data_IF_736939318446
#
_entry.id   IF_736939318446
#
_cell.length_a   1.000
_cell.length_b   1.000
_cell.length_c   1.000
_cell.angle_alpha   90.00
_cell.angle_beta   90.00
_cell.angle_gamma   90.00
#
_symmetry.space_group_name_H-M   'P 1'
#
loop_
_entity.id
_entity.type
_entity.pdbx_description
1 polymer ?
#
# COMPACT_ATOMS: atom_id res chain seq x y z
N UNK A 1 8.36 24.69 2.32
CA UNK A 1 7.40 24.22 1.80
C UNK A 1 8.23 23.07 0.72
N UNK A 2 8.91 22.11 0.78
CA UNK A 2 9.88 21.61 -0.11
C UNK A 2 9.06 20.86 -0.79
N UNK A 3 9.41 21.76 -2.38
CA UNK A 3 8.81 21.42 -3.36
C UNK A 3 9.22 19.90 -3.96
N UNK A 4 8.31 18.91 -3.43
CA UNK A 4 8.60 17.52 -4.16
C UNK A 4 8.83 17.65 -5.25
N UNK A 5 10.18 16.73 -6.26
CA UNK A 5 10.65 17.10 -7.49
C UNK A 5 9.50 16.84 -8.32
N UNK A 6 9.40 17.04 -9.47
CA UNK A 6 8.02 16.41 -10.44
C UNK A 6 8.22 14.92 -10.74
N UNK A 7 9.23 14.58 -10.72
CA UNK A 7 9.52 13.44 -10.98
C UNK A 7 9.68 12.12 -10.09
N UNK A 8 9.48 12.71 -9.16
CA UNK A 8 8.67 12.15 -7.94
C UNK A 8 7.40 11.59 -7.88
N UNK A 9 7.13 12.84 -8.25
CA UNK A 9 5.38 13.16 -8.50
C UNK A 9 4.81 12.23 -9.42
N UNK A 10 5.43 12.02 -10.76
CA UNK A 10 5.46 10.72 -11.80
C UNK A 10 5.98 9.35 -11.19
N UNK A 11 6.76 9.32 -10.67
CA UNK A 11 6.76 7.97 -10.07
C UNK A 11 6.01 7.29 -9.23
N UNK A 12 5.33 8.29 -7.88
CA UNK A 12 4.29 7.56 -7.44
C UNK A 12 3.06 7.15 -8.23
N UNK A 13 2.64 8.55 -9.11
CA UNK A 13 1.37 8.33 -10.15
C UNK A 13 1.71 7.14 -11.09
N UNK A 14 3.31 6.57 -11.14
CA UNK A 14 3.23 5.32 -11.83
C UNK A 14 3.03 4.18 -11.27
N UNK A 15 3.69 4.32 -9.79
CA UNK A 15 3.37 3.22 -9.03
C UNK A 15 1.85 2.79 -8.41
N UNK A 16 1.26 4.10 -8.68
CA UNK A 16 -0.65 3.86 -8.64
C UNK A 16 -1.29 3.02 -9.24
N UNK A 17 -0.70 3.32 -11.03
CA UNK A 17 -0.83 2.71 -12.01
C UNK A 17 -0.76 1.58 -12.30
N UNK A 18 0.82 1.29 -11.62
CA UNK A 18 1.11 -0.22 -12.08
C UNK A 18 0.05 -0.92 -10.81
N UNK A 19 -0.35 -0.87 -9.50
CA UNK A 19 -0.84 -1.67 -8.43
C UNK A 19 -2.41 -1.23 -9.08
N UNK A 20 -2.99 -0.14 -10.11
CA UNK A 20 -4.33 -0.57 -10.36
C UNK A 20 -4.44 -1.85 -11.53
N UNK A 21 -3.65 -1.17 -12.40
CA UNK A 21 -3.58 -2.14 -13.46
C UNK A 21 -3.20 -3.54 -13.55
N UNK A 22 -1.64 -3.76 -12.79
CA UNK A 22 -1.58 -4.89 -12.19
C UNK A 22 -2.23 -6.00 -11.81
N UNK A 23 -2.31 -5.52 -10.59
CA UNK A 23 -2.94 -6.17 -9.66
C UNK A 23 -4.49 -5.90 -9.81
N UNK A 24 -4.97 -4.91 -9.79
CA UNK A 24 -5.79 -4.72 -10.16
C UNK A 24 -6.90 -5.88 -11.02
N UNK A 25 -6.19 -5.97 -12.44
CA UNK A 25 -6.56 -7.06 -13.76
C UNK A 25 -6.52 -8.37 -13.24
N UNK A 26 -5.77 -8.27 -12.00
CA UNK A 26 -5.57 -9.81 -11.61
C UNK A 26 -7.02 -10.18 -10.67
N UNK A 27 -6.98 -9.48 -9.90
CA UNK A 27 -8.08 -9.41 -8.35
C UNK A 27 -9.15 -9.38 -8.99
N UNK A 28 -9.45 -8.33 -9.77
CA UNK A 28 -10.94 -8.20 -10.66
C UNK A 28 -11.74 -9.55 -11.27
N UNK A 29 -10.48 -9.83 -12.03
CA UNK A 29 -10.68 -11.43 -12.73
C UNK A 29 -11.18 -12.22 -11.96
N UNK A 30 -10.74 -12.49 -10.86
CA UNK A 30 -10.57 -13.94 -9.85
C UNK A 30 -11.69 -13.39 -9.39
N UNK A 31 -12.34 -12.13 -8.89
CA UNK A 31 -13.74 -11.67 -8.20
C UNK A 31 -15.05 -11.71 -9.35
N UNK A 32 -14.83 -11.39 -10.65
CA UNK A 32 -15.99 -11.27 -11.32
C UNK A 32 -15.98 -12.87 -11.88
N UNK A 33 -14.67 -13.60 -11.91
CA UNK A 33 -15.01 -14.77 -12.99
C UNK A 33 -15.00 -16.22 -11.84
N UNK A 34 -15.29 -15.55 -10.62
CA UNK A 34 -15.42 -16.93 -9.59
C UNK A 34 -14.54 -17.96 -9.81
N UNK A 35 -13.75 -17.78 -10.42
CA UNK A 35 -12.75 -19.33 -11.21
C UNK A 35 -12.48 -20.30 -10.01
N UNK A 36 -12.48 -19.80 -8.48
CA UNK A 36 -12.00 -20.90 -7.42
C UNK A 36 -13.55 -20.55 -6.22
N UNK A 37 -13.74 -21.77 -5.87
CA UNK A 37 -14.70 -21.99 -4.45
C UNK A 37 -13.43 -20.92 -3.56
N UNK A 38 -13.63 -19.63 -3.66
CA UNK A 38 -13.14 -19.22 -2.52
C UNK A 38 -13.13 -19.83 -0.66
N UNK A 39 -11.90 -20.32 -0.32
CA UNK A 39 -11.67 -19.96 0.99
C UNK A 39 -12.42 -18.94 1.49
N UNK A 40 -13.24 -18.85 2.97
CA UNK A 40 -13.66 -17.63 3.16
C UNK A 40 -12.46 -16.64 3.80
N UNK A 41 -11.39 -16.85 3.93
CA UNK A 41 -10.72 -15.99 4.28
C UNK A 41 -9.75 -15.33 2.77
N UNK A 42 -9.71 -16.10 2.08
CA UNK A 42 -9.17 -15.47 0.57
C UNK A 42 -10.32 -14.46 -0.14
N UNK A 43 -10.98 -14.82 0.25
CA UNK A 43 -12.12 -14.33 -0.90
C UNK A 43 -12.19 -12.88 0.09
N UNK A 44 -11.98 -12.22 1.23
CA UNK A 44 -11.97 -11.86 2.14
C UNK A 44 -10.48 -10.55 1.75
N UNK A 45 -9.53 -11.23 1.18
CA UNK A 45 -8.39 -10.42 1.00
C UNK A 45 -8.19 -10.10 -0.39
N UNK A 46 -9.18 -11.11 -1.73
CA UNK A 46 -9.35 -10.74 -2.80
C UNK A 46 -9.96 -9.00 -2.74
N UNK A 47 -11.26 -8.74 -1.96
CA UNK A 47 -11.86 -8.37 -1.95
C UNK A 47 -11.22 -6.51 -1.23
N UNK A 48 -10.69 -6.87 -0.51
CA UNK A 48 -9.51 -6.10 0.27
C UNK A 48 -8.98 -5.02 -0.57
N UNK A 49 -8.15 -5.95 -1.35
CA UNK A 49 -7.01 -5.92 -2.37
C UNK A 49 -7.79 -5.18 -3.49
N UNK A 50 -8.56 -5.78 -3.85
CA UNK A 50 -10.04 -5.15 -4.63
C UNK A 50 -10.27 -3.84 -4.82
N UNK A 51 -10.66 -3.40 -3.64
CA UNK A 51 -10.55 -1.57 -2.90
C UNK A 51 -9.69 -1.22 -3.16
N UNK A 52 -8.53 -1.66 -2.61
CA UNK A 52 -7.31 -0.82 -2.49
C UNK A 52 -6.73 -0.92 -4.20
N UNK A 53 -7.08 -1.54 -5.20
CA UNK A 53 -6.72 -1.37 -6.57
C UNK A 53 -7.90 -0.42 -7.00
N UNK A 54 -8.93 0.16 -6.73
CA UNK A 54 -10.00 1.36 -7.02
C UNK A 54 -9.70 2.59 -6.52
N UNK A 55 -8.84 3.04 -5.09
CA UNK A 55 -8.30 3.44 -3.98
C UNK A 55 -7.09 4.19 -4.76
N UNK A 56 -6.48 3.21 -5.42
CA UNK A 56 -5.09 3.64 -6.22
C UNK A 56 -5.16 4.29 -7.50
N UNK A 57 -6.89 4.35 -8.05
CA UNK A 57 -6.82 5.39 -9.39
C UNK A 57 -7.22 6.75 -8.40
N UNK A 58 -7.42 6.65 -7.32
CA UNK A 58 -7.33 7.89 -6.86
C UNK A 58 -6.08 8.77 -6.04
N UNK A 59 -5.08 7.58 -6.09
CA UNK A 59 -3.67 8.09 -6.05
C UNK A 59 -2.97 8.68 -7.46
N UNK A 60 -3.88 7.90 -8.56
CA UNK A 60 -2.87 8.64 -9.26
C UNK A 60 -3.18 10.33 -9.28
N UNK A 61 -4.65 10.78 -9.36
CA UNK A 61 -4.76 12.12 -9.03
C UNK A 61 -4.40 12.71 -7.75
N UNK A 62 -4.50 12.45 -6.73
CA UNK A 62 -3.43 12.71 -5.59
C UNK A 62 -2.34 11.90 -4.91
N UNK A 63 -1.56 11.68 -5.57
CA UNK A 63 -0.40 10.26 -5.15
C UNK A 63 -0.14 11.14 -3.63
N UNK A 64 0.15 12.61 -3.05
CA UNK A 64 0.86 13.13 -1.87
C UNK A 64 0.00 12.78 -0.62
N UNK A 65 -1.34 12.76 -1.17
CA UNK A 65 -2.48 12.39 0.09
C UNK A 65 -2.96 11.19 0.38
N UNK A 66 -2.50 10.20 -0.68
CA UNK A 66 -2.96 8.48 -0.74
C UNK A 66 -1.53 8.29 -0.51
N UNK A 67 -0.36 8.56 -0.04
CA UNK A 67 0.89 8.06 0.65
C UNK A 67 0.39 7.08 1.56
N UNK A 68 -0.39 7.16 2.73
CA UNK A 68 -1.09 6.05 3.51
C UNK A 68 -1.24 4.81 2.64
N UNK A 69 -1.86 4.66 1.52
CA UNK A 69 -1.94 3.80 1.04
C UNK A 69 -0.69 2.46 0.49
N UNK A 70 0.55 3.09 -0.01
CA UNK A 70 1.75 3.06 -0.72
C UNK A 70 2.30 2.26 0.76
N UNK A 71 2.44 3.04 1.89
CA UNK A 71 3.20 2.19 2.94
C UNK A 71 2.06 1.44 3.50
N UNK A 72 0.68 1.22 3.59
CA UNK A 72 -0.25 -0.01 4.00
C UNK A 72 0.54 -1.19 2.98
N UNK A 73 1.08 -0.94 1.43
CA UNK A 73 0.98 -2.11 0.64
C UNK A 73 2.19 -2.33 1.18
N UNK A 74 3.04 -1.97 1.01
CA UNK A 74 4.65 -1.85 1.72
C UNK A 74 5.05 -2.58 3.17
N UNK A 75 3.95 -2.02 3.97
CA UNK A 75 4.17 -2.47 5.30
C UNK A 75 3.27 -4.02 5.26
N UNK A 76 2.17 -4.74 4.92
CA UNK A 76 1.80 -5.93 4.62
C UNK A 76 2.60 -6.94 3.95
N UNK A 77 3.25 -6.17 2.71
CA UNK A 77 4.30 -7.15 1.97
C UNK A 77 5.51 -7.10 2.66
N UNK A 78 6.11 -6.53 3.41
CA UNK A 78 7.21 -6.70 4.44
C UNK A 78 6.82 -7.48 5.38
N UNK A 79 5.55 -7.32 6.01
CA UNK A 79 5.90 -8.16 7.31
C UNK A 79 5.50 -9.66 6.97
N UNK A 80 4.66 -10.00 5.84
CA UNK A 80 4.43 -10.88 5.20
C UNK A 80 6.02 -12.15 4.80
N UNK A 81 7.08 -11.02 3.83
CA UNK A 81 8.12 -11.56 3.27
C UNK A 81 9.23 -11.79 4.65
N UNK A 82 8.97 -11.25 5.82
CA UNK A 82 9.57 -11.20 7.14
C UNK A 82 9.39 -12.22 7.77
N UNK A 83 7.99 -12.81 7.65
CA UNK A 83 7.63 -13.07 9.21
C UNK A 83 6.61 -15.15 8.05
N UNK A 84 7.01 -15.04 6.82
CA UNK A 84 6.73 -16.32 6.27
C UNK A 84 8.03 -17.17 5.40
N UNK A 85 8.30 -16.21 4.51
CA UNK A 85 9.63 -17.11 3.35
C UNK A 85 11.00 -17.35 4.14
N UNK A 86 11.16 -15.87 5.30
CA UNK A 86 12.10 -15.76 5.97
C UNK A 86 12.53 -16.71 6.89
N UNK A 87 11.91 -17.68 7.71
CA UNK A 87 11.61 -18.50 8.56
C UNK A 87 11.94 -19.45 8.00
N UNK A 88 11.25 -20.14 6.63
CA UNK A 88 11.38 -21.12 6.10
C UNK A 88 12.80 -21.12 4.94
N UNK A 89 13.47 -20.18 4.96
CA UNK A 89 14.65 -20.29 3.88
C UNK A 89 16.01 -20.44 5.27
N UNK A 90 15.84 -20.10 6.62
CA UNK A 90 16.55 -19.74 7.91
C UNK A 90 16.53 -21.73 8.11
N UNK A 91 15.53 -22.20 8.17
CA UNK A 91 15.33 -23.81 8.46
C UNK A 91 15.50 -24.43 7.30
N UNK A 92 14.89 -24.37 6.63
CA UNK A 92 14.91 -25.68 5.36
C UNK A 92 16.25 -25.16 4.08
N UNK A 93 16.76 -23.69 4.30
CA UNK A 93 17.78 -23.34 3.26
C UNK A 93 17.00 -23.01 1.45
N UNK A 94 16.04 -23.33 1.37
CA UNK A 94 15.16 -22.78 0.68
C UNK A 94 13.42 -22.31 0.45
N UNK A 95 13.48 -21.53 -0.16
CA UNK A 95 11.32 -21.23 -0.16
C UNK A 95 10.85 -22.12 -0.64
N UNK A 96 9.68 -23.00 -0.46
CA UNK A 96 9.25 -23.86 -0.91
C UNK A 96 8.31 -23.36 -2.27
N UNK A 97 8.15 -23.93 -3.39
CA UNK A 97 7.59 -24.12 -4.73
C UNK A 97 6.37 -22.91 -4.57
N UNK A 98 5.47 -23.87 -3.78
CA UNK A 98 4.33 -22.60 -3.34
C UNK A 98 4.12 -21.79 -3.24
N UNK A 99 5.08 -21.25 -2.51
CA UNK A 99 5.11 -19.95 -2.02
C UNK A 99 6.12 -18.82 -2.78
N UNK A 100 6.53 -19.24 -3.41
CA UNK A 100 7.26 -18.87 -4.33
C UNK A 100 6.92 -17.42 -5.65
N UNK A 101 5.94 -17.79 -5.97
CA UNK A 101 4.95 -16.95 -6.76
C UNK A 101 4.84 -15.81 -5.92
N UNK A 102 4.46 -15.69 -4.97
CA UNK A 102 3.69 -15.18 -3.75
C UNK A 102 5.21 -13.83 -3.37
N UNK A 103 5.91 -14.76 -3.20
CA UNK A 103 7.52 -13.76 -2.82
C UNK A 103 7.98 -13.24 -3.87
N UNK A 104 7.98 -13.59 -5.55
CA UNK A 104 8.07 -12.81 -6.25
C UNK A 104 7.21 -11.57 -6.53
N UNK A 105 5.69 -12.09 -6.38
CA UNK A 105 4.71 -10.97 -6.46
C UNK A 105 4.78 -9.54 -5.14
N UNK A 106 5.28 -10.19 -3.91
CA UNK A 106 5.91 -9.19 -2.92
C UNK A 106 7.08 -8.54 -2.96
N UNK A 107 7.97 -9.13 -3.67
CA UNK A 107 8.99 -8.37 -4.07
C UNK A 107 9.09 -7.18 -4.51
N UNK A 108 8.15 -7.06 -4.94
CA UNK A 108 7.46 -5.63 -6.28
C UNK A 108 7.63 -4.49 -5.03
N UNK A 109 7.59 -4.58 -3.46
CA UNK A 109 7.23 -4.01 -2.52
C UNK A 109 8.61 -2.83 -2.65
N UNK A 110 9.72 -3.81 -3.16
CA UNK A 110 11.03 -2.84 -2.74
C UNK A 110 10.98 -1.42 -3.95
N UNK A 111 9.69 -1.35 -5.12
CA UNK A 111 9.75 -0.35 -6.20
C UNK A 111 8.88 0.81 -5.04
N UNK A 112 8.02 0.49 -4.53
CA UNK A 112 7.65 1.16 -3.15
C UNK A 112 8.03 2.01 -3.02
N UNK A 113 9.10 1.23 -2.05
CA UNK A 113 10.37 1.77 -1.34
C UNK A 113 10.98 2.72 -1.59
N UNK A 114 11.38 2.69 -3.01
CA UNK A 114 12.22 3.61 -3.74
C UNK A 114 11.15 4.76 -4.06
N UNK A 115 10.11 4.64 -4.41
CA UNK A 115 9.41 5.19 -4.94
C UNK A 115 8.95 6.30 -4.04
N UNK A 116 8.16 6.13 -2.71
CA UNK A 116 8.00 7.23 -1.61
C UNK A 116 8.96 7.96 -1.05
N UNK A 117 8.98 9.24 -0.90
CA UNK A 117 9.93 10.42 -0.44
C UNK A 117 9.69 10.11 1.01
N UNK A 118 10.63 9.02 1.45
CA UNK A 118 10.93 8.92 2.79
C UNK A 118 10.68 10.41 3.71
N UNK A 119 11.48 11.42 3.25
CA UNK A 119 11.37 12.64 4.13
C UNK A 119 10.19 13.17 4.28
N UNK A 120 9.43 13.18 3.04
CA UNK A 120 7.91 13.53 3.57
C UNK A 120 7.23 12.95 4.31
N UNK A 121 7.71 11.78 4.35
CA UNK A 121 7.17 10.59 5.19
C UNK A 121 7.24 10.58 6.10
N UNK A 122 8.53 10.75 7.21
CA UNK A 122 8.88 11.60 8.49
C UNK A 122 8.36 12.60 8.68
N UNK A 123 8.30 13.89 7.89
CA UNK A 123 7.85 14.96 8.16
C UNK A 123 6.51 14.90 8.36
N UNK A 124 5.65 14.64 7.39
CA UNK A 124 3.79 14.58 7.82
C UNK A 124 3.51 13.60 8.41
N UNK A 125 4.16 12.06 8.49
CA UNK A 125 3.56 11.43 9.50
C UNK A 125 4.29 11.15 11.01
N UNK A 126 5.36 11.27 11.02
CA UNK A 126 6.16 10.77 12.12
C UNK A 126 6.10 12.64 13.21
N UNK A 127 6.28 13.88 12.43
CA UNK A 127 6.69 15.06 13.12
C UNK A 127 5.69 16.07 13.27
N UNK A 128 4.86 15.97 12.16
CA UNK A 128 3.77 16.64 12.25
C UNK A 128 2.56 15.90 13.37
N UNK A 129 2.30 17.31 14.43
CA UNK A 129 1.30 17.46 15.56
C UNK A 129 -0.24 16.52 15.11
N UNK A 130 -0.38 15.28 15.41
CA UNK A 130 -1.67 14.52 14.88
C UNK A 130 -2.64 15.63 15.05
N UNK A 131 -3.76 15.70 14.21
CA UNK A 131 -5.52 16.57 14.26
C UNK A 131 -6.18 16.41 15.77
N UNK A 132 -6.58 17.23 16.33
CA UNK A 132 -6.60 18.06 17.15
C UNK A 132 -8.45 17.12 17.76
N UNK A 133 -8.46 16.48 18.64
CA UNK A 133 -9.31 15.57 19.92
C UNK A 133 -10.48 16.55 19.68
N UNK A 134 -10.21 17.64 20.06
CA UNK A 134 -11.64 18.58 20.52
C UNK A 134 -11.31 19.84 19.36
N UNK A 135 -12.57 20.46 19.69
CA UNK A 135 -12.78 21.59 19.13
C UNK A 135 -12.57 22.65 19.92
N UNK A 136 -11.67 23.91 19.95
CA UNK A 136 -11.27 25.08 20.54
C UNK A 136 -13.11 25.75 20.34
N UNK A 137 -13.91 25.76 20.90
CA UNK A 137 -15.67 26.44 20.88
C UNK A 137 -14.29 28.17 21.76
N UNK A 138 -14.37 28.40 20.52
CA UNK A 138 -14.33 29.91 20.17
C UNK A 138 -15.66 30.45 20.90
N UNK A 139 -15.87 30.39 22.69
CA UNK A 139 -16.60 31.44 22.69
C UNK A 139 -15.70 33.07 22.52
N UNK A 140 -16.67 33.13 21.24
CA UNK A 140 -16.50 34.90 20.66
C UNK A 140 -16.49 35.48 22.60
N UNK A 141 -16.31 36.01 22.69
CA UNK A 141 -16.76 36.88 24.09
C UNK A 141 -17.19 38.32 22.95
N UNK A 142 -18.96 38.39 23.55
CA UNK A 142 -19.57 39.06 23.59
C UNK A 142 -19.83 39.21 25.14
N UNK A 143 -19.51 39.89 25.53
CA UNK A 143 -19.86 41.23 26.18
C UNK A 143 -21.34 41.28 27.01
#
# INVERSE_FOLDING_TARGET
MNDVPLYRLYMLRAMYALIALAMGSQIWKEILLHAQSWERNEGVVACMLGALSLLSLLGLRYPLQMLPLLLWEAAWKTIWLVFVPLPQWWVNGHVDAAISSTVFDCSFVVLVYIAVPWGYVVQRYVKQQGERWGSVATRAAVR
#
